data_IF_192532345807
#
_entry.id   IF_192532345807
#
_cell.length_a   1.000
_cell.length_b   1.000
_cell.length_c   1.000
_cell.angle_alpha   90.00
_cell.angle_beta   90.00
_cell.angle_gamma   90.00
#
_symmetry.space_group_name_H-M   'P 1'
#
loop_
_entity.id
_entity.type
_entity.pdbx_description
1 polymer ?
#
# COMPACT_ATOMS: atom_id res chain seq x y z
N UNK A 1 25.71 16.92 22.42
CA UNK A 1 24.77 16.96 22.34
C UNK A 1 24.10 17.47 20.66
N UNK A 2 23.86 16.65 20.01
CA UNK A 2 23.29 17.75 18.39
C UNK A 2 22.31 17.35 18.38
N UNK A 3 21.47 18.24 19.02
CA UNK A 3 19.98 18.59 18.63
C UNK A 3 20.14 18.19 17.30
N UNK A 4 19.28 16.88 16.81
CA UNK A 4 18.62 16.65 15.32
C UNK A 4 17.57 17.90 15.26
N UNK A 5 17.42 18.63 14.24
CA UNK A 5 16.50 19.96 13.88
C UNK A 5 15.50 18.90 13.81
N UNK A 6 13.98 19.27 14.83
CA UNK A 6 13.02 19.41 14.58
C UNK A 6 12.72 19.12 13.62
N UNK A 7 12.24 18.29 12.44
CA UNK A 7 11.51 18.49 10.71
C UNK A 7 10.24 18.88 11.41
N UNK A 8 9.79 20.09 10.56
CA UNK A 8 8.53 20.35 10.82
C UNK A 8 7.59 19.38 10.68
N UNK A 9 7.07 19.13 11.38
CA UNK A 9 5.67 18.29 11.71
C UNK A 9 5.06 17.98 10.68
N UNK A 10 5.01 17.72 9.72
CA UNK A 10 4.11 17.15 8.74
C UNK A 10 2.56 16.82 9.32
N UNK A 11 1.76 17.55 9.17
CA UNK A 11 0.32 17.21 9.92
C UNK A 11 -0.08 15.77 9.09
N UNK A 12 0.08 15.48 8.02
CA UNK A 12 -0.96 14.43 7.46
C UNK A 12 -0.34 13.81 7.88
N UNK A 13 1.43 13.26 8.22
CA UNK A 13 2.31 12.00 8.71
C UNK A 13 1.72 11.90 9.96
N UNK A 14 1.65 12.97 10.84
CA UNK A 14 0.59 12.69 12.07
C UNK A 14 -0.31 12.02 11.97
N UNK A 15 -1.10 12.85 11.07
CA UNK A 15 -2.57 11.87 11.52
C UNK A 15 -2.49 10.55 10.89
N UNK A 16 -1.75 10.31 10.13
CA UNK A 16 -1.64 8.87 9.31
C UNK A 16 -0.80 8.04 10.59
N UNK A 17 0.11 8.58 11.11
CA UNK A 17 0.63 7.97 12.40
C UNK A 17 -0.07 7.29 13.70
N UNK A 18 -0.93 8.46 13.76
CA UNK A 18 -2.17 8.30 15.10
C UNK A 18 -3.29 6.87 14.73
N UNK A 19 -3.71 7.15 13.24
CA UNK A 19 -4.78 6.95 12.98
C UNK A 19 -4.30 4.81 12.37
N UNK A 20 -3.04 4.63 12.18
CA UNK A 20 -2.14 3.53 12.17
C UNK A 20 -2.04 2.35 13.26
N UNK A 21 -1.73 3.77 14.56
CA UNK A 21 -1.36 3.11 15.77
C UNK A 21 -2.97 2.37 16.80
N UNK A 22 -3.55 2.56 16.16
CA UNK A 22 -5.50 2.50 16.89
C UNK A 22 -6.72 1.78 16.66
N UNK A 23 -6.27 1.31 15.11
CA UNK A 23 -7.02 0.35 14.25
C UNK A 23 -6.62 -0.50 13.92
N UNK A 24 -7.20 -1.82 13.58
CA UNK A 24 -7.07 -2.84 13.11
C UNK A 24 -7.75 -3.14 11.55
N UNK A 25 -8.29 -2.20 11.34
CA UNK A 25 -9.32 -1.39 10.21
C UNK A 25 -9.04 0.17 9.91
N UNK A 26 -8.30 0.33 8.97
CA UNK A 26 -8.15 1.68 8.22
C UNK A 26 -8.83 1.94 7.40
N UNK A 27 -9.55 3.14 7.35
CA UNK A 27 -9.77 3.53 5.93
C UNK A 27 -9.70 4.86 5.36
N UNK A 28 -8.78 5.26 4.38
CA UNK A 28 -8.62 6.64 4.32
C UNK A 28 -8.55 7.28 3.11
N UNK A 29 -10.24 6.41 2.50
CA UNK A 29 -10.95 7.09 1.51
C UNK A 29 -10.80 8.76 0.94
N UNK A 30 -10.30 9.10 -0.26
CA UNK A 30 -10.99 10.48 -0.69
C UNK A 30 -10.27 11.63 0.61
N UNK A 31 -9.26 10.62 1.49
CA UNK A 31 -8.36 11.87 2.01
C UNK A 31 -7.15 12.83 1.16
N UNK A 32 -7.07 12.42 -0.29
CA UNK A 32 -5.53 13.77 -1.14
C UNK A 32 -4.71 13.03 -0.63
N UNK A 33 -4.55 12.08 -0.09
CA UNK A 33 -3.18 11.51 0.91
C UNK A 33 -2.20 11.51 -0.50
N UNK A 34 -2.42 11.24 -2.17
CA UNK A 34 -1.31 11.29 -3.12
C UNK A 34 -0.22 10.20 -2.72
N UNK A 35 1.11 10.06 -3.76
CA UNK A 35 2.13 9.88 -3.04
C UNK A 35 2.78 9.85 -2.30
N UNK A 36 2.53 11.10 -1.68
CA UNK A 36 3.36 11.57 -0.80
C UNK A 36 2.74 10.80 1.01
N UNK A 37 1.56 10.91 0.84
CA UNK A 37 1.22 10.12 1.99
C UNK A 37 1.10 8.52 2.09
N UNK A 38 0.67 7.68 0.75
CA UNK A 38 1.22 6.64 0.46
C UNK A 38 2.77 6.14 0.97
N UNK A 39 3.70 6.81 1.05
CA UNK A 39 5.34 6.70 1.00
C UNK A 39 5.23 6.98 3.02
N UNK A 40 4.25 8.04 2.97
CA UNK A 40 3.85 7.90 5.02
C UNK A 40 3.24 6.47 5.31
N UNK A 41 2.43 6.31 4.89
CA UNK A 41 1.49 4.66 5.27
C UNK A 41 2.85 3.69 4.83
N UNK A 42 3.78 3.63 3.78
CA UNK A 42 4.80 2.79 3.70
C UNK A 42 5.54 2.78 4.72
N UNK A 43 5.95 3.67 5.47
CA UNK A 43 7.20 3.86 6.39
C UNK A 43 6.29 3.33 7.56
N UNK A 44 5.47 3.51 7.92
CA UNK A 44 4.47 3.02 9.49
C UNK A 44 4.06 1.35 8.97
N UNK A 45 3.99 0.89 7.88
CA UNK A 45 3.30 -0.35 7.24
C UNK A 45 4.44 -1.24 8.19
N UNK A 46 5.73 -0.79 7.95
CA UNK A 46 7.40 -1.62 7.56
C UNK A 46 6.81 -2.41 8.93
N UNK A 47 6.69 -1.52 10.47
CA UNK A 47 7.02 -1.92 11.66
C UNK A 47 5.34 -2.04 12.47
N UNK A 48 4.25 -1.68 11.73
CA UNK A 48 2.93 -1.82 12.23
C UNK A 48 2.53 -3.06 12.22
N UNK A 49 2.28 -3.79 13.25
CA UNK A 49 1.82 -5.03 13.81
C UNK A 49 0.10 -5.20 13.87
N UNK A 50 -0.70 -4.27 14.23
CA UNK A 50 -1.90 -3.92 14.29
C UNK A 50 -2.95 -3.56 13.17
N UNK A 51 -2.81 -3.24 11.82
CA UNK A 51 -3.27 -2.88 10.70
C UNK A 51 -3.54 -4.27 9.78
N UNK A 52 -4.74 -4.90 9.63
CA UNK A 52 -4.82 -6.01 9.14
C UNK A 52 -5.69 -5.16 7.55
N UNK A 53 -6.46 -4.75 7.95
CA UNK A 53 -7.30 -4.14 6.71
C UNK A 53 -7.01 -2.29 6.07
N UNK A 54 -6.44 -2.10 5.33
CA UNK A 54 -6.25 -1.12 4.94
C UNK A 54 -6.95 -0.52 3.71
N UNK A 55 -7.80 0.62 3.04
CA UNK A 55 -8.86 1.20 2.24
C UNK A 55 -7.87 2.38 1.93
N UNK A 56 -7.43 2.32 0.71
CA UNK A 56 -7.00 3.94 -0.10
C UNK A 56 -7.74 4.50 -0.95
N UNK A 57 -8.85 4.07 -1.15
CA UNK A 57 -9.74 4.21 -2.59
C UNK A 57 -9.73 5.82 -2.26
N UNK A 58 -9.62 6.44 -3.91
CA UNK A 58 -9.82 7.62 -4.62
C UNK A 58 -8.90 8.96 -3.85
N UNK A 59 -7.26 8.15 -3.60
CA UNK A 59 -6.14 8.79 -2.96
C UNK A 59 -5.47 9.81 -4.04
N UNK A 60 -5.56 9.97 -5.27
CA UNK A 60 -4.66 10.01 -6.71
C UNK A 60 -3.15 9.47 -6.04
N UNK A 61 -3.15 7.98 -6.02
CA UNK A 61 -2.11 7.37 -5.72
C UNK A 61 -2.10 6.69 -7.08
N UNK A 62 -0.26 7.45 -7.43
CA UNK A 62 0.14 6.87 -8.98
C UNK A 62 0.95 5.82 -8.26
N UNK A 63 1.99 5.42 -9.58
CA UNK A 63 3.06 4.54 -9.44
C UNK A 63 3.83 4.47 -8.40
N UNK A 64 4.37 5.84 -8.36
CA UNK A 64 5.06 6.20 -7.37
C UNK A 64 4.52 5.60 -5.75
N UNK A 65 3.33 6.01 -5.33
CA UNK A 65 3.31 5.41 -4.38
C UNK A 65 2.93 3.88 -4.25
N UNK A 66 2.10 3.34 -5.04
CA UNK A 66 2.09 2.29 -4.83
C UNK A 66 2.72 1.28 -4.90
N UNK A 67 4.37 1.80 -5.18
CA UNK A 67 5.98 0.81 -4.82
C UNK A 67 6.36 1.12 -3.94
N UNK A 68 5.66 2.09 -3.27
CA UNK A 68 6.28 2.09 -1.76
C UNK A 68 5.28 1.39 -1.08
N UNK A 69 4.44 1.63 -1.30
CA UNK A 69 3.36 0.40 -0.19
C UNK A 69 3.94 -0.86 -0.41
N UNK A 70 3.56 -1.25 -1.80
CA UNK A 70 4.13 -2.82 -2.15
C UNK A 70 5.61 -3.24 -1.55
N UNK A 71 6.51 -2.00 -1.64
CA UNK A 71 8.10 -2.48 -1.07
C UNK A 71 8.49 -2.70 0.13
N UNK A 72 7.25 -1.57 1.07
CA UNK A 72 6.82 -2.19 2.87
C UNK A 72 6.16 -3.15 3.27
N UNK A 73 5.04 -3.50 2.51
CA UNK A 73 4.46 -5.30 2.29
C UNK A 73 5.61 -6.54 2.30
N UNK A 74 6.92 -6.22 1.42
CA UNK A 74 7.54 -7.53 1.46
C UNK A 74 7.95 -7.79 2.58
N UNK A 75 7.97 -6.64 3.91
CA UNK A 75 8.57 -7.07 4.92
C UNK A 75 7.45 -7.38 6.08
N UNK A 76 6.38 -6.51 6.11
CA UNK A 76 5.11 -6.71 6.88
C UNK A 76 4.73 -8.18 6.48
N UNK A 77 3.97 -8.82 7.94
CA UNK A 77 3.37 -9.70 8.21
C UNK A 77 1.71 -9.65 8.83
N UNK A 78 1.25 -8.63 8.95
CA UNK A 78 0.25 -8.22 9.33
C UNK A 78 -0.86 -7.73 8.60
N UNK A 79 -0.87 -7.01 7.66
CA UNK A 79 -1.45 -6.47 6.63
C UNK A 79 -2.42 -7.82 5.65
N UNK A 80 -3.61 -8.01 5.43
CA UNK A 80 -4.39 -8.96 5.22
C UNK A 80 -4.94 -8.39 4.04
N UNK A 81 -5.39 -7.28 3.88
CA UNK A 81 -6.41 -6.98 2.98
C UNK A 81 -5.82 -5.44 2.51
N UNK A 82 -5.52 -4.65 1.15
CA UNK A 82 -5.35 -3.88 0.69
C UNK A 82 -6.05 -3.27 -0.05
N UNK A 83 -7.10 -2.49 0.09
CA UNK A 83 -7.83 -1.57 -1.22
C UNK A 83 -6.95 -0.33 -2.06
N UNK A 84 -6.80 -0.43 -2.59
CA UNK A 84 -6.67 0.68 -3.83
C UNK A 84 -7.03 1.27 -5.18
N UNK A 85 -9.04 1.13 -5.03
CA UNK A 85 -9.61 1.31 -6.11
C UNK A 85 -9.74 2.82 -6.13
N UNK A 86 -9.48 3.11 -7.55
CA UNK A 86 -9.88 4.59 -8.22
C UNK A 86 -8.67 5.37 -7.85
N UNK A 87 -7.71 5.04 -8.23
CA UNK A 87 -6.27 5.03 -8.24
C UNK A 87 -5.31 5.84 -9.23
N UNK A 88 -4.29 6.23 -9.48
CA UNK A 88 -3.48 6.27 -10.85
C UNK A 88 -2.79 5.73 -10.89
N UNK A 89 -2.93 4.06 -10.92
CA UNK A 89 -1.89 3.17 -10.87
C UNK A 89 -2.29 2.33 -12.30
N UNK A 90 -0.60 2.45 -12.58
CA UNK A 90 -0.32 1.91 -13.91
C UNK A 90 0.74 0.58 -13.84
N UNK A 91 0.32 -0.09 -15.16
CA UNK A 91 1.20 -1.48 -14.88
C UNK A 91 2.58 -1.45 -14.87
N UNK A 92 3.10 0.12 -14.86
CA UNK A 92 4.57 0.50 -14.25
C UNK A 92 4.91 -0.10 -12.82
N UNK A 93 3.75 -0.09 -11.88
CA UNK A 93 4.61 -0.73 -10.66
C UNK A 93 4.33 -2.37 -10.06
N UNK A 94 3.67 -2.88 -12.04
CA UNK A 94 4.14 -4.99 -11.82
C UNK A 94 5.64 -5.63 -11.35
N UNK A 95 6.59 -4.92 -11.31
CA UNK A 95 8.12 -5.50 -10.92
C UNK A 95 7.84 -5.32 -9.37
N UNK A 96 7.22 -3.96 -8.82
CA UNK A 96 7.19 -4.12 -7.83
C UNK A 96 5.90 -5.14 -7.00
N UNK A 97 5.15 -4.80 -7.24
CA UNK A 97 4.50 -5.68 -6.98
C UNK A 97 4.14 -7.42 -6.89
N UNK A 98 5.03 -7.71 -8.05
CA UNK A 98 5.35 -9.14 -8.36
C UNK A 98 6.48 -9.35 -7.15
N UNK A 99 7.56 -8.92 -6.80
CA UNK A 99 8.14 -9.02 -5.53
C UNK A 99 8.16 -8.73 -4.23
N UNK A 100 6.59 -8.48 -4.07
CA UNK A 100 5.99 -8.59 -3.01
C UNK A 100 5.04 -9.40 -2.73
N UNK A 101 4.05 -9.85 -3.95
CA UNK A 101 3.70 -11.56 -3.62
C UNK A 101 4.38 -12.40 -3.63
N UNK A 102 5.68 -12.35 -4.52
CA UNK A 102 7.11 -13.82 -3.80
C UNK A 102 7.89 -13.71 -2.40
N UNK A 103 7.47 -12.48 -1.81
CA UNK A 103 7.61 -12.34 -0.13
C UNK A 103 6.87 -12.52 1.24
N UNK A 104 5.51 -11.74 0.27
CA UNK A 104 4.77 -11.48 1.37
C UNK A 104 3.53 -12.89 1.70
N UNK A 105 3.39 -13.44 2.85
CA UNK A 105 3.22 -14.45 2.95
C UNK A 105 1.79 -14.58 3.79
N UNK A 106 1.32 -12.60 3.63
CA UNK A 106 0.04 -12.39 4.70
C UNK A 106 -1.18 -11.73 4.03
N UNK A 107 -1.01 -11.09 3.06
CA UNK A 107 -1.80 -10.37 1.71
C UNK A 107 -2.73 -11.02 1.13
N UNK A 108 -3.66 -11.27 1.56
CA UNK A 108 -4.79 -12.01 0.61
C UNK A 108 -5.32 -11.14 0.04
N UNK A 109 -6.15 -10.23 0.19
CA UNK A 109 -6.81 -9.18 -0.49
C UNK A 109 -5.92 -8.06 -1.29
N UNK A 110 -5.75 -8.06 -2.79
CA UNK A 110 -5.57 -6.46 -3.00
C UNK A 110 -6.44 -6.13 -4.56
N UNK A 111 -7.26 -4.78 -4.24
CA UNK A 111 -7.86 -4.33 -5.02
C UNK A 111 -7.50 -3.46 -5.90
N UNK A 112 -7.55 -3.17 -6.79
CA UNK A 112 -7.02 -2.29 -7.85
C UNK A 112 -8.20 -1.57 -8.85
N UNK A 113 -9.50 -2.17 -8.90
CA UNK A 113 -9.81 -1.53 -9.69
C UNK A 113 -10.50 -0.01 -10.14
N UNK A 114 -10.85 0.63 -11.07
CA UNK A 114 -10.94 1.77 -11.38
C UNK A 114 -9.54 2.31 -11.65
N UNK A 115 -8.27 1.60 -11.58
CA UNK A 115 -6.96 2.28 -12.10
C UNK A 115 -6.65 2.07 -13.02
N UNK A 116 -5.58 2.77 -13.52
CA UNK A 116 -4.89 2.57 -15.58
C UNK A 116 -4.43 0.78 -15.63
N UNK A 117 -4.20 -0.13 -14.63
CA UNK A 117 -3.54 -1.17 -14.26
C UNK A 117 -4.91 -2.10 -14.86
N UNK A 118 -6.07 -1.54 -14.62
CA UNK A 118 -7.42 -3.03 -14.59
C UNK A 118 -7.86 -2.80 -16.58
N UNK A 119 -7.62 -1.47 -17.07
CA UNK A 119 -7.68 -1.93 -18.53
C UNK A 119 -6.60 -2.50 -19.05
N UNK A 120 -5.58 -2.66 -18.65
CA UNK A 120 -4.45 -3.24 -19.42
C UNK A 120 -4.64 -4.63 -19.13
N UNK A 121 -5.05 -5.71 -20.24
CA UNK A 121 -5.36 -7.04 -20.27
C UNK A 121 -3.80 -7.46 -19.53
N UNK A 122 -2.40 -7.22 -20.48
CA UNK A 122 -1.90 -8.40 -20.11
C UNK A 122 -1.05 -8.03 -18.48
N UNK A 123 -1.10 -7.00 -18.03
CA UNK A 123 -1.15 -6.72 -16.40
C UNK A 123 -1.70 -7.54 -15.56
N UNK A 124 -2.93 -7.62 -16.32
CA UNK A 124 -4.39 -8.32 -15.22
C UNK A 124 -3.91 -10.02 -15.46
N UNK A 125 -3.90 -10.11 -16.88
CA UNK A 125 -3.00 -11.60 -16.59
C UNK A 125 -1.74 -12.10 -15.98
N UNK A 126 -0.92 -11.15 -15.93
CA UNK A 126 -0.04 -11.12 -14.64
C UNK A 126 -0.31 -10.77 -13.50
N UNK A 127 -1.66 -10.40 -13.17
CA UNK A 127 -1.39 -10.01 -11.30
C UNK A 127 -2.36 -11.67 -11.41
N UNK A 128 -3.42 -11.62 -11.92
CA UNK A 128 -4.38 -12.95 -11.94
C UNK A 128 -3.29 -14.52 -11.71
N UNK A 129 -1.84 -14.56 -12.06
CA UNK A 129 -1.31 -15.54 -12.42
C UNK A 129 -0.47 -15.44 -10.65
N UNK A 130 -0.55 -13.98 -9.90
CA UNK A 130 0.07 -13.82 -8.95
C UNK A 130 -0.78 -14.10 -7.56
N UNK A 131 -2.01 -13.75 -7.79
CA UNK A 131 -3.28 -13.54 -6.54
C UNK A 131 -3.44 -15.18 -6.85
N UNK A 132 -3.41 -16.04 -7.62
CA UNK A 132 -3.95 -17.33 -7.49
C UNK A 132 -3.02 -18.45 -7.08
N UNK A 133 -1.91 -17.75 -6.79
CA UNK A 133 -0.44 -18.70 -5.74
C UNK A 133 -1.22 -18.94 -4.72
N UNK A 134 -1.78 -20.06 -4.75
CA UNK A 134 -2.06 -20.43 -2.93
C UNK A 134 -0.90 -20.87 -2.31
N UNK A 135 -0.19 -20.34 -1.28
CA UNK A 135 0.59 -20.70 -0.48
C UNK A 135 1.19 -22.40 -0.74
N UNK A 136 2.05 -22.77 -1.36
CA UNK A 136 3.01 -23.90 -1.46
C UNK A 136 3.67 -24.26 -0.28
N UNK A 137 2.57 -24.33 1.09
CA UNK A 137 2.96 -24.91 2.47
C UNK A 137 3.05 -26.72 1.81
#
# INVERSE_FOLDING_TARGET
>A
PRGQPAMPKDPLKEQIAKLMASHEALALTSEEIGDQGAKYIAGYLKDNTTVTDLDLEYNGITDAGAQALFKALRTNTTLTALHLPNNEITPKCLPSMRTMFEKNQTLHFLTLTGNQIDDDEEAMGQISQWVEMPGEG
#
